data_IF_474500702513
#
_entry.id   IF_474500702513
#
_cell.length_a   1.000
_cell.length_b   1.000
_cell.length_c   1.000
_cell.angle_alpha   90.00
_cell.angle_beta   90.00
_cell.angle_gamma   90.00
#
_symmetry.space_group_name_H-M   'P 1'
#
loop_
_entity.id
_entity.type
_entity.pdbx_description
1 polymer ?
#
# COMPACT_ATOMS: atom_id res chain seq x y z
N UNK A 1 -25.23 -7.18 -14.18
CA UNK A 1 -25.09 -6.43 -13.09
C UNK A 1 -24.30 -6.87 -11.83
N UNK A 2 -25.30 -8.31 -11.52
CA UNK A 2 -24.72 -9.06 -9.94
C UNK A 2 -22.85 -9.32 -10.27
N UNK A 3 -22.67 -9.99 -11.39
CA UNK A 3 -21.53 -10.90 -11.75
C UNK A 3 -20.76 -9.37 -11.96
N UNK A 4 -20.62 -8.35 -12.52
CA UNK A 4 -20.28 -7.33 -12.73
C UNK A 4 -19.33 -6.48 -11.29
N UNK A 5 -20.46 -6.31 -10.38
CA UNK A 5 -20.52 -6.17 -8.74
C UNK A 5 -19.52 -6.96 -8.12
N UNK A 6 -19.71 -8.07 -8.29
CA UNK A 6 -19.34 -9.37 -7.69
C UNK A 6 -17.86 -9.36 -7.85
N UNK A 7 -17.50 -9.25 -9.53
CA UNK A 7 -16.11 -9.12 -9.66
C UNK A 7 -15.29 -7.82 -9.15
N UNK A 8 -16.01 -6.92 -8.78
CA UNK A 8 -15.00 -5.29 -8.51
C UNK A 8 -15.15 -5.75 -7.23
N UNK A 9 -15.62 -6.22 -6.59
CA UNK A 9 -15.54 -6.35 -4.84
C UNK A 9 -14.40 -7.65 -4.89
N UNK A 10 -14.39 -8.68 -5.54
CA UNK A 10 -13.10 -9.85 -5.51
C UNK A 10 -11.97 -8.99 -5.81
N UNK A 11 -11.85 -8.50 -6.67
CA UNK A 11 -10.10 -7.55 -7.27
C UNK A 11 -10.27 -6.44 -5.89
N UNK A 12 -11.18 -6.37 -5.02
CA UNK A 12 -10.67 -5.11 -4.23
C UNK A 12 -10.85 -3.63 -4.91
N UNK A 13 -11.67 -3.35 -6.18
CA UNK A 13 -11.34 -2.15 -7.11
C UNK A 13 -11.04 -0.90 -5.91
N UNK A 14 -11.21 -0.59 -4.50
CA UNK A 14 -11.16 0.46 -4.12
C UNK A 14 -9.73 0.59 -3.80
N UNK A 15 -9.23 -0.50 -3.36
CA UNK A 15 -7.71 -0.72 -2.86
C UNK A 15 -6.79 -0.45 -4.15
N UNK A 16 -7.31 -0.60 -5.87
CA UNK A 16 -6.54 -0.68 -6.73
C UNK A 16 -6.42 1.09 -7.08
N UNK A 17 -8.03 1.61 -6.97
CA UNK A 17 -7.71 2.89 -7.22
C UNK A 17 -6.98 3.47 -6.49
N UNK A 18 -6.63 3.06 -4.95
CA UNK A 18 -5.27 4.03 -4.15
C UNK A 18 -3.96 3.51 -4.67
N UNK A 19 -3.50 2.69 -5.26
CA UNK A 19 -2.12 2.09 -5.32
C UNK A 19 -2.20 3.00 -6.90
N UNK A 20 -3.19 2.47 -8.03
CA UNK A 20 -3.36 3.88 -9.02
C UNK A 20 -2.83 5.39 -8.52
N UNK A 21 -3.88 5.84 -8.01
CA UNK A 21 -3.91 7.21 -7.33
C UNK A 21 -2.05 7.70 -6.41
N UNK A 22 -2.25 6.79 -5.86
CA UNK A 22 -0.56 7.05 -5.14
C UNK A 22 0.59 7.30 -6.13
N UNK A 23 0.34 6.33 -6.90
CA UNK A 23 1.99 6.02 -8.11
C UNK A 23 1.53 7.17 -8.77
N UNK A 24 0.52 7.98 -9.05
CA UNK A 24 0.02 9.09 -10.33
C UNK A 24 0.85 10.37 -9.22
N UNK A 25 0.24 10.65 -8.06
CA UNK A 25 0.65 11.85 -6.83
C UNK A 25 1.67 11.64 -6.87
N UNK A 26 2.78 10.26 -6.72
CA UNK A 26 4.05 10.39 -6.50
C UNK A 26 4.76 11.17 -7.94
N UNK A 27 4.47 10.51 -8.93
CA UNK A 27 4.93 10.83 -10.20
C UNK A 27 5.11 12.07 -10.90
N UNK A 28 3.69 12.67 -10.62
CA UNK A 28 2.89 14.22 -10.93
C UNK A 28 3.32 15.45 -10.04
N UNK A 29 3.13 14.88 -8.85
CA UNK A 29 2.73 15.86 -7.74
C UNK A 29 4.95 15.93 -6.73
N UNK A 30 5.55 15.02 -7.06
CA UNK A 30 6.56 14.99 -6.81
C UNK A 30 7.69 14.59 -7.55
N UNK A 31 7.99 13.50 -8.47
CA UNK A 31 9.10 13.11 -9.08
C UNK A 31 9.17 14.51 -10.10
N UNK A 32 8.18 14.57 -10.69
CA UNK A 32 8.44 15.65 -11.84
C UNK A 32 8.43 16.95 -11.25
N UNK A 33 7.86 17.73 -10.29
CA UNK A 33 7.92 19.00 -9.99
C UNK A 33 9.95 18.60 -9.27
N UNK A 34 9.74 17.80 -8.71
CA UNK A 34 11.43 17.95 -7.64
C UNK A 34 12.06 18.07 -8.90
N UNK A 35 12.10 16.91 -10.46
CA UNK A 35 13.14 17.00 -11.33
C UNK A 35 12.97 18.24 -12.04
N UNK A 36 11.68 18.92 -12.08
CA UNK A 36 11.85 20.14 -13.21
C UNK A 36 12.30 21.15 -11.98
N UNK A 37 12.18 21.62 -10.94
CA UNK A 37 12.87 22.47 -9.96
C UNK A 37 14.71 22.28 -10.47
N UNK A 38 15.40 21.39 -10.84
CA UNK A 38 16.41 20.57 -10.89
C UNK A 38 17.04 21.16 -12.11
N UNK A 39 15.74 21.30 -13.68
CA UNK A 39 16.54 21.52 -14.64
C UNK A 39 16.30 20.11 -15.46
N UNK A 40 15.63 18.96 -14.72
CA UNK A 40 15.42 17.53 -15.37
C UNK A 40 14.07 17.26 -15.69
N UNK A 41 14.17 16.59 -16.94
CA UNK A 41 13.07 15.50 -17.20
C UNK A 41 12.80 13.89 -16.79
N UNK A 42 11.90 14.22 -16.16
CA UNK A 42 11.39 12.43 -15.95
C UNK A 42 11.37 11.19 -16.78
N UNK A 43 12.08 10.28 -16.70
CA UNK A 43 12.45 9.44 -17.56
C UNK A 43 11.17 8.45 -18.22
N UNK A 44 10.07 8.33 -17.59
CA UNK A 44 9.32 7.74 -17.38
C UNK A 44 8.03 8.49 -18.31
N UNK A 45 7.98 8.09 -19.77
CA UNK A 45 7.18 8.76 -20.44
C UNK A 45 5.19 8.90 -20.09
N UNK A 46 4.68 9.50 -20.58
CA UNK A 46 2.97 9.39 -20.27
C UNK A 46 2.54 8.17 -20.33
N UNK A 47 3.02 7.16 -21.83
CA UNK A 47 2.65 5.74 -21.83
C UNK A 47 3.25 4.72 -20.97
N UNK A 48 4.31 4.97 -20.43
CA UNK A 48 5.47 4.04 -19.69
C UNK A 48 4.73 4.10 -18.29
N UNK A 49 4.45 5.22 -17.86
CA UNK A 49 3.97 5.74 -16.66
C UNK A 49 2.24 4.76 -16.01
N UNK A 50 1.68 4.97 -17.66
CA UNK A 50 0.13 4.19 -17.23
C UNK A 50 0.65 3.05 -17.69
N UNK A 51 1.31 2.38 -18.23
CA UNK A 51 1.51 0.89 -18.51
C UNK A 51 1.65 0.81 -17.26
N UNK A 52 3.14 1.24 -16.69
CA UNK A 52 3.71 0.81 -15.28
C UNK A 52 2.39 0.74 -14.17
N UNK A 53 1.73 1.70 -13.96
CA UNK A 53 0.80 1.77 -13.21
C UNK A 53 -0.55 0.68 -13.24
N UNK A 54 -0.69 0.30 -14.90
CA UNK A 54 -1.63 -0.77 -14.99
C UNK A 54 -0.88 -2.12 -14.69
N UNK A 55 0.31 -2.30 -14.91
CA UNK A 55 1.01 -3.29 -14.42
C UNK A 55 0.98 -3.94 -12.79
N UNK A 56 0.60 -2.76 -12.16
CA UNK A 56 1.44 -2.71 -10.74
C UNK A 56 -0.65 -2.91 -10.07
N UNK A 57 -1.11 -2.33 -11.12
CA UNK A 57 -2.83 -2.93 -10.13
C UNK A 57 -3.26 -3.87 -11.02
N UNK A 58 -2.67 -4.55 -11.71
CA UNK A 58 -3.44 -6.19 -11.92
C UNK A 58 -2.73 -7.01 -10.96
N UNK A 59 -1.42 -6.97 -10.74
CA UNK A 59 -0.47 -7.48 -9.81
C UNK A 59 -1.41 -7.50 -8.50
N UNK A 60 -1.77 -6.40 -8.07
CA UNK A 60 -2.32 -6.34 -6.68
C UNK A 60 -3.99 -7.32 -7.06
N UNK A 61 -4.79 -6.95 -8.22
CA UNK A 61 -6.20 -7.64 -8.90
C UNK A 61 -5.35 -9.39 -8.29
N UNK A 62 -4.89 -9.43 -9.30
CA UNK A 62 -4.34 -10.76 -9.26
C UNK A 62 -3.95 -11.10 -7.06
N UNK A 63 -3.43 -10.46 -6.80
CA UNK A 63 -2.98 -10.96 -5.09
C UNK A 63 -4.25 -10.77 -4.04
N UNK A 64 -5.25 -10.00 -4.87
CA UNK A 64 -6.37 -9.64 -3.75
C UNK A 64 -6.69 -10.83 -4.04
N UNK A 65 -6.92 -11.68 -5.74
CA UNK A 65 -8.22 -12.62 -5.88
C UNK A 65 -7.74 -13.85 -5.55
N UNK A 66 -6.38 -14.28 -5.13
CA UNK A 66 -5.65 -15.45 -4.69
C UNK A 66 -5.93 -15.25 -2.59
N UNK A 67 -5.57 -13.89 -2.50
CA UNK A 67 -5.99 -14.07 -0.70
C UNK A 67 -7.72 -14.50 -0.46
N UNK A 68 -8.41 -14.01 -1.47
CA UNK A 68 -10.48 -14.17 -0.97
C UNK A 68 -10.01 -16.02 -1.57
N UNK A 69 -9.62 -16.47 -2.33
CA UNK A 69 -9.39 -17.76 -2.81
C UNK A 69 -8.86 -18.75 -1.72
N UNK A 70 -8.24 -18.58 -1.03
CA UNK A 70 -7.50 -18.97 0.46
C UNK A 70 -8.07 -18.93 1.44
N UNK A 71 -8.75 -17.54 1.78
CA UNK A 71 -9.34 -17.21 2.64
C UNK A 71 -11.13 -17.40 2.51
N UNK A 72 -11.39 -18.69 2.26
CA UNK A 72 -12.83 -18.71 1.43
C UNK A 72 -13.60 -19.12 3.11
N UNK A 73 -12.71 -19.92 3.88
CA UNK A 73 -13.11 -20.47 5.23
C UNK A 73 -13.45 -20.10 6.22
N UNK A 74 -12.22 -18.68 6.11
CA UNK A 74 -12.34 -17.60 7.17
C UNK A 74 -13.14 -16.41 7.09
N UNK A 75 -13.65 -16.21 5.52
CA UNK A 75 -14.51 -15.39 5.39
C UNK A 75 -16.06 -15.92 5.53
N UNK A 76 -15.96 -17.05 5.40
CA UNK A 76 -17.54 -17.62 6.15
C UNK A 76 -17.93 -17.04 7.18
N UNK A 77 -17.27 -16.99 8.20
CA UNK A 77 -17.00 -16.81 9.75
C UNK A 77 -17.09 -15.46 10.07
N UNK A 78 -16.13 -14.67 9.07
CA UNK A 78 -15.96 -13.27 9.79
C UNK A 78 -16.83 -12.16 8.94
N UNK A 79 -17.35 -12.44 7.39
CA UNK A 79 -18.03 -11.91 6.77
C UNK A 79 -18.83 -12.25 5.95
N UNK A 80 -19.49 -13.34 5.78
CA UNK A 80 -20.47 -13.83 5.14
C UNK A 80 -21.33 -13.22 4.20
N UNK A 81 -21.46 -12.26 4.34
CA UNK A 81 -22.51 -11.36 3.24
C UNK A 81 -21.38 -10.59 2.46
N UNK A 82 -20.18 -10.40 2.43
CA UNK A 82 -18.98 -10.03 1.83
C UNK A 82 -18.07 -10.97 0.61
N UNK A 83 -18.70 -11.88 1.43
CA UNK A 83 -18.26 -13.45 0.01
C UNK A 83 -18.89 -13.42 -1.20
N UNK A 84 -17.90 -13.61 -1.99
CA UNK A 84 -18.29 -13.57 -3.60
C UNK A 84 -17.85 -14.93 -4.32
N UNK A 85 -16.86 -15.51 -3.81
CA UNK A 85 -16.21 -16.77 -3.43
C UNK A 85 -17.26 -17.70 -3.56
N UNK A 86 -17.20 -18.80 -4.54
CA UNK A 86 -18.07 -20.17 -4.00
C UNK A 86 -20.00 -19.48 -3.65
N UNK A 87 -20.01 -18.38 -4.01
CA UNK A 87 -21.99 -17.61 -3.96
C UNK A 87 -22.19 -17.36 -5.17
N UNK A 88 -21.04 -16.66 -5.77
CA UNK A 88 -21.67 -16.20 -7.41
C UNK A 88 -20.09 -16.37 -8.15
N UNK A 89 -19.32 -16.26 -7.91
CA UNK A 89 -17.52 -17.00 -8.92
C UNK A 89 -17.39 -17.78 -8.52
N UNK A 90 -17.57 -18.91 -9.13
CA UNK A 90 -16.55 -20.18 -9.25
C UNK A 90 -15.16 -20.19 -9.05
N UNK A 91 -14.55 -20.85 -8.32
CA UNK A 91 -12.95 -20.81 -7.77
C UNK A 91 -12.00 -20.95 -9.46
N UNK A 92 -12.60 -21.76 -10.29
CA UNK A 92 -12.18 -22.18 -11.28
C UNK A 92 -11.88 -20.82 -12.24
N UNK A 93 -12.79 -20.43 -11.89
CA UNK A 93 -13.11 -18.75 -12.94
C UNK A 93 -11.89 -17.61 -11.73
N UNK A 94 -12.03 -17.60 -10.16
CA UNK A 94 -10.95 -16.83 -10.13
C UNK A 94 -9.38 -17.33 -9.87
N UNK A 95 -9.26 -18.23 -10.25
CA UNK A 95 -8.21 -18.53 -10.57
C UNK A 95 -7.04 -18.66 -12.28
N UNK A 96 -8.49 -18.54 -13.15
CA UNK A 96 -8.41 -18.25 -14.44
C UNK A 96 -7.42 -16.72 -13.99
N UNK A 97 -8.54 -15.94 -13.38
CA UNK A 97 -8.66 -14.16 -13.31
C UNK A 97 -7.10 -13.96 -12.94
N UNK A 98 -6.34 -14.86 -11.94
CA UNK A 98 -5.48 -14.42 -10.99
C UNK A 98 -3.97 -15.00 -12.19
N UNK A 99 -4.16 -15.79 -12.77
CA UNK A 99 -3.44 -16.23 -13.77
C UNK A 99 -3.52 -15.65 -15.17
N UNK A 100 -4.33 -15.11 -15.29
CA UNK A 100 -4.67 -13.61 -16.87
C UNK A 100 -3.89 -12.49 -15.76
N UNK A 101 -4.04 -11.91 -15.11
CA UNK A 101 -3.88 -10.77 -14.27
C UNK A 101 -2.03 -10.94 -14.30
N UNK A 102 -1.73 -11.81 -13.52
CA UNK A 102 -0.64 -11.77 -13.15
C UNK A 102 0.69 -11.74 -14.47
N UNK A 103 -0.17 -12.58 -15.23
CA UNK A 103 0.93 -13.00 -17.21
C UNK A 103 0.89 -11.77 -17.45
N UNK A 104 -0.71 -10.92 -17.79
CA UNK A 104 -0.58 -9.52 -18.18
C UNK A 104 0.39 -8.43 -17.36
N UNK A 105 0.13 -7.74 -16.08
CA UNK A 105 0.62 -7.54 -15.15
C UNK A 105 2.17 -7.56 -15.57
N UNK A 106 2.92 -9.02 -15.26
CA UNK A 106 4.34 -9.48 -15.48
C UNK A 106 4.85 -8.55 -17.33
N UNK A 107 3.93 -9.07 -18.01
CA UNK A 107 4.26 -8.93 -19.52
C UNK A 107 4.18 -7.28 -19.63
N UNK A 108 3.50 -6.63 -19.19
CA UNK A 108 3.64 -4.92 -18.98
C UNK A 108 4.51 -4.82 -18.45
N UNK A 109 5.29 -5.40 -17.17
CA UNK A 109 6.02 -4.91 -16.26
C UNK A 109 7.43 -5.11 -17.23
N UNK A 110 7.44 -5.97 -18.44
CA UNK A 110 8.69 -6.00 -18.86
C UNK A 110 8.85 -5.77 -20.22
N UNK A 111 7.53 -5.16 -20.43
CA UNK A 111 7.49 -3.95 -21.68
C UNK A 111 8.06 -2.28 -21.08
N UNK A 112 7.95 -1.95 -20.58
CA UNK A 112 8.20 -0.98 -19.81
C UNK A 112 9.83 -1.08 -19.34
N UNK A 113 10.17 -2.10 -18.92
CA UNK A 113 11.57 -2.31 -18.88
C UNK A 113 12.44 -2.20 -20.01
N UNK A 114 11.79 -3.28 -20.85
CA UNK A 114 12.35 -2.89 -22.15
C UNK A 114 12.50 -0.92 -22.77
N UNK A 115 11.24 -0.66 -22.51
CA UNK A 115 11.60 0.63 -23.20
C UNK A 115 12.29 1.69 -22.66
N UNK A 116 12.95 1.36 -21.52
CA UNK A 116 13.91 2.19 -20.28
C UNK A 116 14.80 1.60 -20.65
N UNK A 117 15.35 0.65 -21.31
CA UNK A 117 16.36 0.07 -21.48
C UNK A 117 16.97 -0.74 -20.05
N UNK A 118 16.79 -0.69 -19.30
CA UNK A 118 17.19 -1.20 -17.95
C UNK A 118 16.02 -2.97 -17.87
N UNK A 119 16.15 -3.97 -18.59
CA UNK A 119 15.34 -5.13 -18.40
C UNK A 119 14.81 -5.39 -16.84
N UNK A 120 16.18 -5.41 -16.08
CA UNK A 120 16.05 -6.08 -14.48
C UNK A 120 14.86 -5.41 -13.94
N UNK A 121 14.56 -4.42 -13.81
CA UNK A 121 13.44 -3.73 -13.34
C UNK A 121 11.80 -4.59 -13.49
N UNK A 122 11.66 -5.14 -14.76
CA UNK A 122 10.57 -6.23 -15.19
C UNK A 122 10.48 -7.36 -13.80
N UNK A 123 11.80 -7.54 -13.63
CA UNK A 123 11.69 -8.84 -12.01
C UNK A 123 11.06 -8.21 -11.03
N UNK A 124 11.00 -6.58 -11.08
CA UNK A 124 10.19 -6.49 -9.61
C UNK A 124 8.47 -6.77 -10.09
N UNK A 125 7.97 -7.13 -10.82
CA UNK A 125 7.02 -7.65 -11.00
C UNK A 125 6.27 -9.17 -10.78
N UNK A 126 7.09 -9.90 -11.31
CA UNK A 126 7.60 -11.34 -11.00
C UNK A 126 7.79 -11.84 -9.79
N UNK A 127 9.00 -10.47 -9.04
CA UNK A 127 9.06 -11.22 -7.52
C UNK A 127 7.75 -10.84 -6.52
N UNK A 128 7.14 -9.33 -7.05
CA UNK A 128 5.96 -9.42 -6.38
C UNK A 128 4.50 -10.09 -7.01
N UNK A 129 4.68 -10.69 -7.59
CA UNK A 129 3.96 -11.82 -8.02
C UNK A 129 3.97 -12.82 -6.92
N UNK A 130 5.44 -13.28 -7.13
CA UNK A 130 5.49 -14.75 -6.19
C UNK A 130 5.43 -14.41 -4.40
N UNK A 131 5.79 -13.47 -4.01
CA UNK A 131 5.66 -12.44 -2.67
C UNK A 131 4.03 -12.92 -2.47
N UNK A 132 3.22 -12.14 -3.33
CA UNK A 132 1.88 -12.13 -3.01
C UNK A 132 1.17 -14.03 -3.08
N UNK A 133 1.68 -14.66 -3.47
CA UNK A 133 1.26 -16.01 -3.77
C UNK A 133 1.64 -16.21 -2.30
N UNK A 134 3.01 -16.52 -2.06
CA UNK A 134 3.15 -17.22 -0.64
C UNK A 134 2.89 -16.61 0.26
N UNK A 135 2.44 -15.10 0.00
CA UNK A 135 1.28 -14.61 1.56
C UNK A 135 0.42 -15.06 1.61
N UNK A 136 -0.52 -15.82 0.55
CA UNK A 136 -1.84 -16.08 0.70
C UNK A 136 -1.38 -17.92 0.84
N UNK A 137 -0.75 -18.31 0.47
CA UNK A 137 -0.55 -19.99 0.90
C UNK A 137 -0.08 -20.11 2.46
N UNK A 138 0.84 -19.39 2.76
CA UNK A 138 1.68 -19.75 3.56
C UNK A 138 1.99 -18.44 5.11
N UNK A 139 2.62 -17.27 4.20
CA UNK A 139 2.71 -16.71 5.37
C UNK A 139 2.19 -15.88 6.24
N UNK A 140 0.37 -15.52 5.57
CA UNK A 140 -0.28 -15.00 6.57
C UNK A 140 -0.91 -15.74 7.61
N UNK A 141 -0.70 -17.18 7.71
CA UNK A 141 -0.61 -17.75 8.90
C UNK A 141 0.13 -17.49 10.19
N UNK A 142 0.90 -17.03 9.68
CA UNK A 142 2.37 -16.85 10.56
C UNK A 142 2.55 -15.59 11.35
N UNK A 143 3.19 -15.41 12.86
CA UNK A 143 2.92 -14.03 13.35
C UNK A 143 3.66 -12.87 12.98
N UNK A 144 3.06 -11.76 12.85
CA UNK A 144 3.29 -10.69 12.25
C UNK A 144 3.95 -11.02 10.54
N UNK A 145 4.67 -11.76 10.16
CA UNK A 145 5.28 -12.53 8.86
C UNK A 145 4.63 -11.65 7.57
N UNK A 146 2.95 -12.29 8.10
CA UNK A 146 2.06 -11.96 6.59
C UNK A 146 1.90 -10.52 6.74
N UNK A 147 1.77 -9.41 8.04
CA UNK A 147 1.57 -8.04 8.04
C UNK A 147 2.65 -7.18 7.57
N UNK A 148 3.47 -7.59 8.12
CA UNK A 148 4.65 -6.63 7.22
C UNK A 148 5.00 -7.12 6.21
N UNK A 149 4.97 -8.10 5.72
CA UNK A 149 5.14 -8.50 4.06
C UNK A 149 4.20 -7.72 3.28
N UNK A 150 2.51 -7.09 3.57
CA UNK A 150 1.83 -6.98 2.67
C UNK A 150 2.09 -5.19 3.15
N UNK A 151 2.52 -5.24 4.07
CA UNK A 151 2.89 -3.45 4.28
C UNK A 151 4.60 -3.08 3.45
N UNK A 152 5.04 -3.89 3.75
CA UNK A 152 6.45 -3.83 2.76
C UNK A 152 6.12 -3.67 1.20
N UNK A 153 5.07 -4.54 0.79
CA UNK A 153 4.49 -4.70 -0.89
C UNK A 153 3.82 -3.56 -1.20
N UNK A 154 3.07 -2.30 -0.01
CA UNK A 154 2.17 -1.48 -0.06
C UNK A 154 3.31 -0.27 0.13
N UNK A 155 4.59 -0.18 0.79
CA UNK A 155 5.50 0.48 0.40
C UNK A 155 6.28 0.61 -0.86
N UNK A 156 6.78 -0.49 -1.37
CA UNK A 156 7.10 -0.89 -2.77
C UNK A 156 6.21 -0.62 -3.74
N UNK A 157 4.82 0.00 -3.75
CA UNK A 157 3.75 0.20 -4.80
C UNK A 157 4.46 1.98 -4.66
N UNK A 158 4.75 2.12 -3.96
CA UNK A 158 5.71 3.81 -3.64
C UNK A 158 6.48 4.01 -4.33
N UNK A 159 7.69 2.83 -3.89
CA UNK A 159 9.18 3.15 -4.42
C UNK A 159 8.99 2.72 -5.83
N UNK A 160 8.27 1.76 -6.29
CA UNK A 160 8.33 1.45 -7.91
C UNK A 160 8.49 2.18 -9.06
N UNK A 161 7.64 3.56 -8.94
CA UNK A 161 7.65 4.66 -9.78
C UNK A 161 9.18 5.37 -9.64
N UNK A 162 10.01 5.47 -8.14
CA UNK A 162 10.83 5.60 -8.39
C UNK A 162 12.25 5.29 -8.78
N UNK A 163 11.58 3.49 -8.84
CA UNK A 163 13.07 3.02 -9.59
C UNK A 163 12.92 3.04 -10.96
N UNK A 164 11.98 3.40 -11.84
CA UNK A 164 11.95 3.74 -13.05
C UNK A 164 12.74 5.19 -13.38
N UNK A 165 13.30 5.71 -12.55
CA UNK A 165 13.96 7.30 -12.86
C UNK A 165 15.85 7.30 -12.66
N UNK A 166 16.20 7.64 -13.90
CA UNK A 166 17.50 7.46 -14.33
C UNK A 166 17.91 7.52 -13.02
N UNK A 167 18.03 9.08 -12.00
CA UNK A 167 18.62 9.43 -10.64
C UNK A 167 18.62 8.81 -9.90
N UNK A 168 18.48 7.22 -9.96
CA UNK A 168 17.85 6.45 -9.22
C UNK A 168 18.47 4.91 -10.09
N UNK A 169 18.21 4.57 -11.02
CA UNK A 169 18.74 3.35 -11.66
C UNK A 169 19.97 3.51 -12.43
N UNK A 170 20.23 4.44 -12.79
CA UNK A 170 22.11 4.66 -14.14
C UNK A 170 22.71 4.30 -12.97
N UNK A 171 23.27 4.73 -12.71
CA UNK A 171 24.74 4.64 -11.42
C UNK A 171 24.94 4.71 -9.93
N UNK A 172 25.43 4.32 -9.18
CA UNK A 172 25.88 4.99 -8.10
C UNK A 172 25.98 6.35 -7.59
N UNK A 173 26.69 6.96 -8.59
CA UNK A 173 26.79 8.43 -9.10
C UNK A 173 25.16 9.51 -9.06
N UNK A 174 24.61 8.94 -10.05
CA UNK A 174 23.32 9.25 -10.43
C UNK A 174 22.51 9.22 -8.62
N UNK A 175 22.37 8.38 -8.01
CA UNK A 175 22.32 7.87 -7.09
C UNK A 175 22.38 9.04 -5.68
N UNK A 176 24.47 9.10 -5.48
CA UNK A 176 24.49 10.42 -4.64
C UNK A 176 24.77 11.73 -5.01
N UNK A 177 24.16 11.91 -6.30
CA UNK A 177 24.08 13.49 -6.87
C UNK A 177 22.65 14.05 -5.43
N UNK A 178 22.92 15.34 -5.54
CA UNK A 178 22.20 15.86 -4.90
C UNK A 178 20.47 16.08 -5.20
N UNK A 179 19.80 15.70 -6.44
CA UNK A 179 18.60 15.61 -7.17
C UNK A 179 18.41 13.71 -6.95
N UNK A 180 19.38 13.03 -6.78
CA UNK A 180 18.52 11.35 -6.39
C UNK A 180 18.50 11.56 -5.31
N UNK A 181 19.71 12.20 -3.54
CA UNK A 181 19.31 12.00 -2.38
C UNK A 181 17.91 12.11 -2.26
N UNK A 182 17.83 13.62 -2.91
CA UNK A 182 16.75 14.62 -2.76
C UNK A 182 15.17 13.46 -3.13
N UNK A 183 15.13 12.92 -4.00
CA UNK A 183 14.23 11.91 -4.51
C UNK A 183 14.30 11.01 -3.49
N UNK A 184 15.35 10.71 -3.05
CA UNK A 184 15.42 9.29 -2.32
C UNK A 184 14.69 9.03 -1.13
N UNK A 185 14.99 10.77 -0.73
CA UNK A 185 14.47 10.91 0.68
C UNK A 185 13.04 11.00 1.17
N UNK A 186 12.69 11.84 -0.30
CA UNK A 186 10.97 12.16 -0.13
C UNK A 186 10.06 11.20 -0.53
N UNK A 187 10.86 10.20 -1.85
CA UNK A 187 9.93 8.75 -1.99
C UNK A 187 9.97 7.52 -0.61
N UNK A 188 11.33 7.81 0.07
CA UNK A 188 11.47 7.32 1.29
C UNK A 188 10.02 7.78 2.29
N UNK A 189 10.49 8.92 2.65
CA UNK A 189 9.56 9.46 3.73
C UNK A 189 8.12 8.52 3.56
N UNK A 190 7.76 9.05 2.42
CA UNK A 190 6.49 8.34 1.84
C UNK A 190 6.44 6.94 1.97
N UNK A 191 7.41 6.25 1.79
CA UNK A 191 7.41 4.52 1.36
C UNK A 191 7.06 3.90 2.63
N UNK A 192 8.17 4.62 3.68
CA UNK A 192 8.11 4.54 5.52
C UNK A 192 6.42 4.75 6.05
N UNK A 193 6.04 6.21 5.68
CA UNK A 193 4.47 5.90 6.08
C UNK A 193 3.68 5.30 5.46
N UNK A 194 3.52 5.06 4.49
CA UNK A 194 2.82 3.58 4.06
C UNK A 194 2.95 2.39 4.34
N UNK A 195 4.27 2.10 4.82
CA UNK A 195 4.78 0.97 5.31
C UNK A 195 4.19 1.00 6.54
N UNK A 196 4.26 1.91 7.73
CA UNK A 196 3.60 1.94 8.81
C UNK A 196 2.73 1.85 9.13
N UNK A 197 2.14 2.69 8.24
CA UNK A 197 0.29 2.82 8.22
C UNK A 197 -0.57 1.41 7.87
N UNK A 198 0.22 1.01 6.59
CA UNK A 198 -0.34 -0.72 5.91
C UNK A 198 -0.33 -0.91 7.24
N UNK A 199 0.78 -1.27 8.12
CA UNK A 199 1.04 -2.24 9.37
C UNK A 199 -0.14 -2.18 10.64
N UNK A 200 0.00 -0.55 11.10
CA UNK A 200 -1.04 -0.42 12.22
C UNK A 200 -2.63 -1.17 11.13
N UNK A 201 -2.90 -1.07 10.10
CA UNK A 201 -4.17 -1.55 9.44
C UNK A 201 -4.24 -2.84 9.57
N UNK A 202 -3.43 -3.39 9.26
CA UNK A 202 -3.37 -5.25 8.75
C UNK A 202 -3.56 -5.70 10.55
N UNK A 203 -2.70 -4.72 11.68
CA UNK A 203 -2.96 -5.51 12.88
C UNK A 203 -4.39 -5.38 13.33
N UNK A 204 -4.42 -4.01 12.88
CA UNK A 204 -6.28 -3.66 13.61
C UNK A 204 -7.43 -4.88 12.83
N UNK A 205 -6.84 -5.11 11.32
CA UNK A 205 -7.53 -6.30 10.82
C UNK A 205 -7.87 -7.51 11.91
N UNK A 206 -6.26 -7.90 12.04
CA UNK A 206 -5.99 -9.18 12.54
C UNK A 206 -7.06 -9.03 13.90
N UNK A 207 -7.47 -7.78 14.60
CA UNK A 207 -8.36 -7.70 15.55
C UNK A 207 -9.70 -7.90 15.53
N UNK A 208 -10.02 -7.57 14.07
CA UNK A 208 -11.79 -7.49 13.53
C UNK A 208 -11.58 -8.94 13.65
N UNK A 209 -10.86 -9.68 12.64
CA UNK A 209 -11.06 -11.02 11.76
C UNK A 209 -10.34 -12.23 12.79
N UNK A 210 -10.27 -11.91 14.20
CA UNK A 210 -9.65 -13.35 15.03
C UNK A 210 -10.84 -13.89 15.11
N UNK A 211 -12.14 -14.65 15.47
CA UNK A 211 -13.02 -15.36 15.37
C UNK A 211 -12.84 -16.48 14.43
N UNK A 212 -12.57 -16.40 12.92
CA UNK A 212 -12.06 -16.40 11.67
C UNK A 212 -11.22 -17.63 11.45
N UNK A 213 -10.22 -16.08 12.16
CA UNK A 213 -8.43 -16.50 11.60
C UNK A 213 -8.20 -17.80 13.09
N UNK A 214 -8.89 -18.10 14.22
CA UNK A 214 -8.09 -18.79 15.09
C UNK A 214 -8.90 -20.31 14.71
N UNK A 215 -10.31 -19.65 13.89
CA UNK A 215 -10.95 -21.75 13.62
C UNK A 215 -10.14 -22.05 12.06
N UNK A 216 -9.24 -21.30 11.69
CA UNK A 216 -8.51 -21.54 10.25
C UNK A 216 -7.33 -22.06 10.73
N UNK A 217 -6.70 -21.66 12.12
CA UNK A 217 -5.45 -22.01 12.53
C UNK A 217 -4.68 -21.36 12.32
N UNK A 218 -4.72 -19.78 12.32
CA UNK A 218 -4.60 -18.78 11.56
C UNK A 218 -3.21 -18.22 13.19
N UNK A 219 -1.95 -18.00 13.10
CA UNK A 219 -1.28 -17.84 14.71
C UNK A 219 -1.34 -16.14 14.17
N UNK A 220 -2.04 -15.47 13.84
CA UNK A 220 -1.87 -13.64 14.17
C UNK A 220 -1.55 -13.10 15.60
N UNK A 221 -1.37 -11.67 15.61
CA UNK A 221 -0.50 -11.35 16.94
C UNK A 221 -1.88 -11.14 17.81
N UNK A 222 -2.82 -10.91 17.75
CA UNK A 222 -4.18 -10.71 19.07
C UNK A 222 -4.23 -12.60 19.28
N UNK A 223 -4.29 -13.52 18.54
CA UNK A 223 -4.62 -14.99 18.75
C UNK A 223 -3.26 -15.46 19.97
N UNK A 224 -1.88 -15.28 18.79
CA UNK A 224 -0.72 -15.64 19.71
C UNK A 224 -0.09 -15.08 21.01
N UNK A 225 -0.88 -13.40 21.12
CA UNK A 225 -0.36 -12.69 22.15
C UNK A 225 -1.32 -11.97 22.74
N UNK A 226 -2.60 -12.30 22.59
CA UNK A 226 -3.31 -11.36 23.13
C UNK A 226 -3.98 -10.33 22.41
N UNK A 227 -5.13 -9.52 22.70
CA UNK A 227 -5.38 -8.30 22.11
C UNK A 227 -4.78 -6.61 22.89
N UNK A 228 -4.57 -7.09 23.90
CA UNK A 228 -3.86 -6.15 24.81
C UNK A 228 -2.10 -5.86 23.98
N UNK A 229 -1.11 -6.70 23.77
CA UNK A 229 -0.58 -6.68 23.21
C UNK A 229 -0.20 -5.95 21.41
N UNK A 230 -1.65 -6.60 20.87
CA UNK A 230 -1.94 -6.05 19.46
C UNK A 230 -2.08 -4.62 19.68
N UNK A 231 -2.79 -4.43 20.49
CA UNK A 231 -3.13 -2.94 20.59
C UNK A 231 -1.76 -2.10 21.08
N UNK A 232 -1.08 -2.40 22.01
CA UNK A 232 0.46 -1.54 22.40
C UNK A 232 0.98 -1.23 20.56
N UNK A 233 1.38 -2.63 20.33
CA UNK A 233 1.85 -2.46 19.19
C UNK A 233 1.94 -1.28 17.83
N UNK A 234 0.21 -1.25 17.54
CA UNK A 234 -0.60 -0.29 17.17
C UNK A 234 -0.39 0.99 17.89
N UNK A 235 -0.20 1.36 19.02
CA UNK A 235 0.10 2.56 19.74
C UNK A 235 1.56 2.92 19.43
N UNK A 236 2.55 1.51 19.57
CA UNK A 236 3.86 2.47 19.03
C UNK A 236 4.08 2.61 17.65
N UNK A 237 3.69 1.84 17.01
CA UNK A 237 3.55 2.50 15.35
C UNK A 237 2.79 3.63 15.16
N UNK A 238 1.69 4.00 15.75
CA UNK A 238 1.17 5.68 16.09
C UNK A 238 2.33 6.89 16.48
N UNK A 239 2.56 6.25 17.42
CA UNK A 239 3.96 7.67 17.88
C UNK A 239 5.05 7.28 17.35
N UNK A 240 5.50 6.22 16.11
CA UNK A 240 6.87 6.43 15.30
C UNK A 240 6.14 7.33 14.32
N UNK A 241 4.69 6.94 13.46
CA UNK A 241 4.15 7.69 12.69
C UNK A 241 3.75 9.10 13.03
N UNK A 242 3.77 9.63 14.27
CA UNK A 242 3.61 10.86 14.44
C UNK A 242 5.07 11.55 14.49
N UNK A 243 6.05 11.11 15.61
CA UNK A 243 7.47 11.44 15.22
C UNK A 243 7.77 11.51 13.87
N UNK A 244 7.32 10.85 12.64
CA UNK A 244 7.70 10.77 11.46
C UNK A 244 7.12 12.14 10.67
N UNK A 245 6.10 12.57 10.92
CA UNK A 245 5.75 13.51 10.29
C UNK A 245 5.84 14.33 11.58
N UNK A 246 6.22 14.79 12.27
CA UNK A 246 6.76 15.87 12.93
C UNK A 246 8.09 16.61 12.58
N UNK A 247 9.21 15.50 12.06
CA UNK A 247 10.71 15.65 11.35
C UNK A 247 9.99 15.88 10.00
N UNK A 248 9.12 15.48 9.41
CA UNK A 248 8.86 16.74 8.31
C UNK A 248 8.23 18.14 8.48
N UNK A 249 7.36 18.20 9.09
CA UNK A 249 7.13 19.32 9.46
C UNK A 249 8.01 20.49 9.56
N UNK A 250 9.03 19.79 10.53
CA UNK A 250 10.09 20.88 11.13
C UNK A 250 11.48 21.07 9.60
N UNK A 251 11.41 20.27 8.83
CA UNK A 251 12.09 20.28 7.56
C UNK A 251 11.07 21.30 6.41
N UNK A 252 9.72 21.09 6.40
CA UNK A 252 9.45 22.16 5.76
C UNK A 252 9.32 23.63 6.07
N UNK A 253 8.94 23.55 7.57
CA UNK A 253 8.66 24.81 8.45
C UNK A 253 10.03 25.73 7.68
N UNK A 254 11.12 24.82 8.07
CA UNK A 254 12.49 26.15 7.67
C UNK A 254 12.06 26.52 5.65
N UNK A 255 11.38 25.89 4.76
CA UNK A 255 10.74 26.04 3.66
C UNK A 255 9.64 27.42 3.68
N UNK A 256 9.01 27.30 4.62
CA UNK A 256 7.64 28.12 4.70
C UNK A 256 6.66 27.39 4.10
N UNK A 257 6.96 26.36 4.15
CA UNK A 257 5.22 25.34 3.58
C UNK A 257 4.06 25.47 4.49
N UNK A 258 3.63 26.77 5.41
CA UNK A 258 3.08 26.21 6.08
C UNK A 258 1.41 25.94 5.88
N UNK A 259 1.10 25.92 4.74
CA UNK A 259 -0.35 25.32 4.21
C UNK A 259 -0.04 24.00 4.39
N UNK A 260 1.08 23.21 4.04
CA UNK A 260 1.41 21.66 3.96
C UNK A 260 1.35 21.24 5.64
N UNK A 261 2.18 22.35 6.69
CA UNK A 261 2.20 22.20 8.11
C UNK A 261 0.88 22.10 8.44
N UNK A 262 -0.05 23.32 8.25
CA UNK A 262 -1.77 22.91 8.86
C UNK A 262 -2.75 21.38 7.86
N UNK A 263 -2.40 21.35 7.02
CA UNK A 263 -3.15 20.29 6.76
C UNK A 263 -2.58 19.01 7.17
N UNK A 264 -1.24 18.79 7.40
CA UNK A 264 -1.05 17.12 8.12
C UNK A 264 -1.24 17.48 9.87
N UNK A 265 -1.45 18.81 10.46
CA UNK A 265 -1.78 18.64 11.40
C UNK A 265 -3.27 18.72 11.53
N UNK A 266 -4.32 18.64 10.19
CA UNK A 266 -5.69 18.73 10.56
C UNK A 266 -6.01 17.26 10.14
N UNK A 267 -5.67 16.87 8.91
CA UNK A 267 -6.17 15.65 8.29
C UNK A 267 -5.10 14.72 8.65
N UNK A 268 -3.65 14.54 9.37
CA UNK A 268 -3.06 13.50 9.80
C UNK A 268 -3.18 12.98 10.86
N UNK A 269 -2.32 14.23 11.84
CA UNK A 269 -2.23 14.01 13.23
C UNK A 269 -3.67 13.90 13.66
N UNK A 270 -4.41 15.23 13.71
CA UNK A 270 -5.58 14.63 14.73
C UNK A 270 -6.03 13.66 14.44
N UNK A 271 -6.67 13.11 13.07
CA UNK A 271 -7.30 11.83 12.70
C UNK A 271 -6.25 10.41 13.72
N UNK A 272 -5.09 10.22 13.56
CA UNK A 272 -4.45 9.54 14.21
C UNK A 272 -4.55 9.85 15.94
N UNK A 273 -5.05 10.57 16.39
CA UNK A 273 -5.05 11.16 17.82
C UNK A 273 -6.65 10.11 18.00
N UNK A 274 -7.58 10.78 17.25
CA UNK A 274 -9.02 10.07 16.92
C UNK A 274 -9.24 8.29 16.84
N UNK A 275 -8.14 8.01 16.20
CA UNK A 275 -7.89 6.73 15.73
C UNK A 275 -7.62 5.68 17.48
N UNK A 276 -6.35 6.48 17.71
CA UNK A 276 -5.89 6.17 18.95
C UNK A 276 -7.01 6.07 20.06
N UNK A 277 -7.97 6.84 20.36
CA UNK A 277 -8.74 7.33 21.39
C UNK A 277 -10.12 6.02 20.94
N UNK A 278 -10.29 5.60 19.72
CA UNK A 278 -11.01 4.66 19.34
C UNK A 278 -10.80 3.15 19.44
N UNK A 279 -9.39 2.80 18.92
CA UNK A 279 -9.06 2.06 19.24
C UNK A 279 -8.78 1.26 20.76
N UNK A 280 -8.42 2.43 22.11
CA UNK A 280 -8.57 2.08 23.26
C UNK A 280 -9.70 1.68 23.61
N UNK A 281 -11.22 2.67 23.07
CA UNK A 281 -12.60 1.64 23.75
C UNK A 281 -12.96 0.65 22.64
N UNK A 282 -12.34 0.04 21.59
CA UNK A 282 -12.55 -1.23 20.70
C UNK A 282 -12.94 -2.41 21.23
N UNK A 283 -13.34 -2.89 21.74
CA UNK A 283 -13.41 -4.50 22.25
C UNK A 283 -14.55 -5.31 21.23
N UNK A 284 -15.75 -4.91 20.39
CA UNK A 284 -15.90 -6.46 19.56
C UNK A 284 -15.43 -5.62 18.27
N UNK A 285 -15.79 -6.69 17.16
CA UNK A 285 -15.54 -6.58 15.27
C UNK A 285 -15.66 -5.14 14.71
N UNK A 286 -16.88 -4.89 15.24
CA UNK A 286 -17.41 -3.59 14.65
C UNK A 286 -16.60 -2.36 15.14
N UNK A 287 -15.87 -2.35 16.04
CA UNK A 287 -15.01 -1.09 16.78
C UNK A 287 -13.91 -1.09 15.95
N UNK A 288 -13.28 -2.52 15.80
CA UNK A 288 -12.18 -2.70 14.95
C UNK A 288 -12.23 -1.91 13.36
N UNK A 289 -13.53 -2.53 13.02
CA UNK A 289 -13.78 -2.26 11.66
C UNK A 289 -14.30 -0.52 11.15
N UNK A 290 -14.53 -0.19 11.98
CA UNK A 290 -14.73 1.53 12.07
C UNK A 290 -13.27 2.01 12.37
N UNK A 291 -12.31 1.25 13.18
CA UNK A 291 -10.99 1.72 13.35
C UNK A 291 -9.60 1.47 11.99
N UNK A 292 -9.96 0.22 10.85
CA UNK A 292 -9.86 -0.09 10.03
C UNK A 292 -10.16 1.01 8.77
N UNK A 293 -11.28 1.38 8.76
CA UNK A 293 -12.08 2.32 7.78
C UNK A 293 -11.19 3.70 7.87
N UNK A 294 -10.97 3.95 9.30
CA UNK A 294 -10.59 5.26 9.36
C UNK A 294 -9.25 5.79 9.17
N UNK A 295 -8.58 4.67 9.59
CA UNK A 295 -6.90 3.83 9.10
C UNK A 295 -6.89 4.06 7.62
N UNK A 296 -7.81 3.64 6.45
CA UNK A 296 -8.35 3.55 5.09
C UNK A 296 -8.14 4.71 4.94
N UNK A 297 -9.23 5.83 5.66
CA UNK A 297 -8.81 7.51 5.09
C UNK A 297 -7.73 8.02 5.51
N UNK A 298 -7.00 8.10 6.29
CA UNK A 298 -5.73 8.86 6.37
C UNK A 298 -4.60 8.09 5.76
N UNK A 299 -4.79 7.06 5.16
CA UNK A 299 -3.98 6.62 4.34
C UNK A 299 -4.14 7.55 2.71
N UNK A 300 -5.45 7.59 2.76
CA UNK A 300 -5.75 8.62 1.63
C UNK A 300 -5.19 10.20 2.02
N UNK A 301 -5.94 11.25 3.36
CA UNK A 301 -5.25 11.96 3.52
C UNK A 301 -3.70 12.28 3.44
N UNK A 302 -3.26 11.23 3.98
CA UNK A 302 -1.56 11.19 3.79
C UNK A 302 -0.90 11.38 2.35
N UNK A 303 -1.26 10.25 1.35
CA UNK A 303 -0.79 10.41 0.08
C UNK A 303 -1.04 11.76 -0.52
N UNK A 304 -2.56 12.54 -0.43
CA UNK A 304 -2.53 13.56 -0.92
C UNK A 304 -2.02 14.39 -0.72
N UNK A 305 -1.47 14.79 0.62
CA UNK A 305 -0.18 15.56 0.55
C UNK A 305 0.97 15.67 0.20
N UNK A 306 1.23 15.17 -0.74
CA UNK A 306 2.17 14.34 -2.03
C UNK A 306 1.55 16.24 -2.75
N UNK A 307 0.66 16.56 -2.96
CA UNK A 307 0.23 17.84 -4.22
C UNK A 307 0.89 19.00 -3.31
N UNK A 308 1.38 19.30 -2.22
CA UNK A 308 1.89 20.42 -1.99
C UNK A 308 3.32 20.38 -3.09
N UNK A 309 4.06 19.32 -3.13
CA UNK A 309 5.65 19.33 -4.04
C UNK A 309 4.73 19.87 -4.86
N UNK A 310 3.82 20.11 -5.70
CA UNK A 310 3.50 20.60 -6.84
C UNK A 310 3.09 22.03 -7.04
N UNK A 311 2.35 22.42 -6.04
CA UNK A 311 2.57 23.57 -5.83
C UNK A 311 3.38 24.54 -5.11
N UNK A 312 4.13 24.05 -4.52
CA UNK A 312 5.41 25.08 -3.04
C UNK A 312 6.47 24.97 -3.66
N UNK A 313 6.59 23.78 -4.49
CA UNK A 313 7.94 24.05 -5.66
C UNK A 313 8.29 24.83 -6.95
#
# INVERSE_FOLDING_TARGET
MKLLIAFLKLIRYPNLIYIALTQFLLQYCVVAPVLAYNGETPSLSWVSFWLLSLSTVLIAAAGNIINDYFDINIDIINKPEKMVLDKIINRRWAMAWHTIFNMAGVSIGFIVAWRIGVIYLGFTQVICSLILWFYSTSFKRQVMIGNVLISLLTALAVVVVGFYEKQIYESFEAIMSPIGRKLIQVIGVYALFAFIISLIREIVKDLEDMLGDSKDGCRTIPIVWGVNPAKQICYALMLILLVLILLVQIRIAFIGWWPAIIYLVLLVQAPVFYIYALLRKAHLQEHYHKVSSLVKWLMLTGILSMIFFKILL
#
